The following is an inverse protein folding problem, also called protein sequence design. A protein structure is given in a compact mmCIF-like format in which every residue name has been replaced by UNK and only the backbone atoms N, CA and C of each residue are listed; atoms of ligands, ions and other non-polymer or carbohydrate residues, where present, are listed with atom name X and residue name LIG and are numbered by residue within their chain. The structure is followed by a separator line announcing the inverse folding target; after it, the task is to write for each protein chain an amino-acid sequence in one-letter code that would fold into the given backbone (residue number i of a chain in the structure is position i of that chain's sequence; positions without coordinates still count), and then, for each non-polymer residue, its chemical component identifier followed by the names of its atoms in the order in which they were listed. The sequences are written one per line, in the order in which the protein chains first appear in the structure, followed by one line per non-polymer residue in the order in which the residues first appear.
data_IF_208911407164
#
_entry.id   IF_208911407164
#
_cell.length_a   1.000
_cell.length_b   1.000
_cell.length_c   1.000
_cell.angle_alpha   90.00
_cell.angle_beta   90.00
_cell.angle_gamma   90.00
#
_symmetry.space_group_name_H-M   'P 1'
#
loop_
_entity.id
_entity.type
_entity.pdbx_description
1 polymer ?
#
# COMPACT_ATOMS: atom_id res chain seq x y z
N UNK A 1 12.67 -26.19 -27.32
CA UNK A 1 11.75 -25.79 -27.94
C UNK A 1 11.50 -24.77 -26.98
N UNK A 2 10.81 -23.50 -26.46
CA UNK A 2 11.00 -21.89 -27.20
C UNK A 2 11.49 -21.54 -26.35
N UNK A 3 12.38 -20.50 -26.21
CA UNK A 3 12.75 -19.55 -25.75
C UNK A 3 11.97 -18.24 -26.21
N UNK A 4 11.09 -17.68 -25.51
CA UNK A 4 10.32 -16.72 -25.95
C UNK A 4 11.62 -14.94 -25.19
N UNK A 5 11.75 -14.26 -26.14
CA UNK A 5 12.44 -12.84 -26.22
C UNK A 5 11.33 -11.96 -25.51
N UNK A 6 11.64 -11.26 -24.91
CA UNK A 6 11.34 -10.22 -24.45
C UNK A 6 11.78 -8.69 -25.32
N UNK A 7 10.86 -8.46 -25.61
CA UNK A 7 11.35 -6.88 -27.16
C UNK A 7 10.98 -5.56 -26.05
N UNK A 8 12.21 -4.84 -25.94
CA UNK A 8 12.33 -3.64 -25.60
C UNK A 8 11.91 -2.55 -26.06
N UNK A 9 11.06 -1.78 -25.74
CA UNK A 9 10.63 -0.42 -26.27
C UNK A 9 11.28 0.48 -25.84
N UNK A 10 11.54 1.24 -26.80
CA UNK A 10 12.11 2.75 -26.54
C UNK A 10 11.02 3.81 -27.48
N UNK A 11 10.86 4.81 -26.04
CA UNK A 11 10.17 5.72 -26.89
C UNK A 11 11.03 7.15 -27.71
N UNK A 12 10.47 7.88 -28.36
CA UNK A 12 11.31 9.14 -29.00
C UNK A 12 11.70 10.31 -28.35
N UNK A 13 12.38 10.64 -28.73
CA UNK A 13 13.51 11.88 -28.17
C UNK A 13 12.71 13.09 -29.26
N UNK A 14 11.37 13.41 -28.61
CA UNK A 14 11.55 15.03 -29.04
C UNK A 14 12.23 16.10 -28.95
N UNK A 15 13.13 17.06 -29.89
CA UNK A 15 13.79 17.90 -30.09
C UNK A 15 13.12 19.45 -30.01
N UNK A 16 13.26 20.42 -28.88
CA UNK A 16 12.91 21.57 -28.80
C UNK A 16 14.25 22.46 -28.48
N UNK A 17 14.87 23.00 -28.88
CA UNK A 17 15.88 24.11 -29.39
C UNK A 17 15.72 25.53 -28.15
N UNK A 18 16.31 25.63 -26.98
CA UNK A 18 16.62 26.87 -26.61
C UNK A 18 18.22 27.61 -26.25
N UNK A 19 18.49 28.52 -26.70
CA UNK A 19 19.93 28.83 -26.82
C UNK A 19 20.18 30.06 -25.90
N UNK A 20 20.94 29.86 -24.63
CA UNK A 20 21.08 30.51 -23.74
C UNK A 20 22.65 30.00 -23.33
N UNK A 21 23.51 31.01 -23.71
CA UNK A 21 24.62 30.58 -23.33
C UNK A 21 25.40 30.97 -21.56
N UNK A 22 25.88 30.52 -20.84
CA UNK A 22 27.07 30.77 -20.17
C UNK A 22 28.38 29.84 -19.56
N UNK A 23 28.84 30.10 -19.74
CA UNK A 23 30.19 29.53 -19.46
C UNK A 23 30.87 28.27 -19.08
N UNK A 24 31.65 27.71 -20.62
CA UNK A 24 32.58 26.55 -19.88
C UNK A 24 32.97 26.19 -18.56
N UNK A 25 33.22 25.24 -18.24
CA UNK A 25 34.29 24.34 -17.24
C UNK A 25 34.13 22.93 -18.08
N UNK A 26 34.57 22.35 -18.86
CA UNK A 26 34.61 21.27 -19.64
C UNK A 26 35.86 20.36 -19.12
N UNK A 27 35.78 19.34 -18.50
CA UNK A 27 36.53 18.20 -19.13
C UNK A 27 36.23 17.12 -18.91
N UNK A 28 35.31 16.44 -20.08
CA UNK A 28 35.34 14.46 -20.48
C UNK A 28 35.54 13.70 -19.38
N UNK A 29 34.45 13.01 -19.74
CA UNK A 29 33.83 11.52 -19.60
C UNK A 29 34.60 10.49 -19.78
N UNK A 30 34.22 9.53 -18.99
CA UNK A 30 34.56 7.63 -18.45
C UNK A 30 33.81 7.21 -17.74
N UNK A 31 33.77 6.32 -17.73
CA UNK A 31 32.89 4.65 -17.20
C UNK A 31 32.62 4.87 -15.87
N UNK A 32 31.68 4.81 -14.86
CA UNK A 32 31.18 4.08 -13.81
C UNK A 32 32.70 4.45 -13.07
N UNK A 33 32.56 5.57 -12.39
CA UNK A 33 32.86 6.00 -10.87
C UNK A 33 32.08 6.81 -9.78
N UNK A 34 31.79 6.60 -8.98
CA UNK A 34 30.93 7.29 -8.12
C UNK A 34 31.33 8.61 -7.87
N UNK A 35 30.44 9.34 -9.06
CA UNK A 35 30.60 11.03 -8.60
C UNK A 35 30.10 11.46 -7.43
N UNK A 36 30.65 11.81 -6.57
CA UNK A 36 30.37 12.17 -4.82
C UNK A 36 30.30 13.51 -5.68
N UNK A 37 28.79 14.24 -5.92
CA UNK A 37 28.45 14.96 -5.47
C UNK A 37 28.74 15.94 -4.62
N UNK A 38 29.92 16.89 -4.60
CA UNK A 38 30.48 17.13 -3.56
C UNK A 38 29.10 18.94 -3.03
N UNK A 39 29.05 19.10 -1.90
CA UNK A 39 28.03 20.00 -1.20
C UNK A 39 29.14 21.47 -1.23
N UNK A 40 28.42 22.87 -0.83
CA UNK A 40 28.96 23.76 -1.08
C UNK A 40 30.15 24.07 -0.04
N UNK A 41 29.67 23.19 0.95
CA UNK A 41 31.42 23.08 1.97
C UNK A 41 32.32 22.43 1.36
N UNK A 42 32.45 21.47 0.50
CA UNK A 42 33.67 20.70 -0.44
C UNK A 42 33.38 19.34 0.46
N UNK A 43 32.18 19.05 1.04
CA UNK A 43 32.12 17.78 1.70
C UNK A 43 30.85 16.67 0.42
N UNK A 44 31.11 15.37 1.08
CA UNK A 44 30.34 14.97 0.08
C UNK A 44 28.81 14.85 0.32
N UNK A 45 28.29 15.25 -0.82
CA UNK A 45 26.49 15.04 -0.55
C UNK A 45 26.36 13.41 -0.33
N UNK A 46 25.33 13.04 0.44
CA UNK A 46 25.21 11.90 1.06
C UNK A 46 23.18 11.99 0.61
N UNK A 47 22.74 10.53 -0.11
CA UNK A 47 21.93 10.04 -0.19
C UNK A 47 20.83 9.94 0.64
N UNK A 48 19.71 10.52 1.26
CA UNK A 48 18.56 10.37 2.39
C UNK A 48 17.69 10.04 1.66
N UNK A 49 16.64 9.33 2.29
CA UNK A 49 14.96 9.32 2.40
C UNK A 49 14.24 9.88 3.41
N UNK A 50 13.37 10.53 3.00
CA UNK A 50 11.97 11.32 3.63
C UNK A 50 11.08 10.28 4.25
N UNK A 51 11.12 10.51 5.45
CA UNK A 51 10.16 9.60 6.00
C UNK A 51 9.08 10.61 6.75
N UNK A 52 8.96 11.89 6.23
CA UNK A 52 7.68 12.90 6.30
C UNK A 52 6.50 12.32 5.39
N UNK A 53 5.19 12.63 6.17
CA UNK A 53 3.91 12.60 5.82
C UNK A 53 3.49 12.49 3.78
N UNK A 54 4.00 13.46 4.35
CA UNK A 54 3.94 14.55 2.88
C UNK A 54 4.98 13.81 1.03
N UNK A 55 6.06 13.50 1.71
CA UNK A 55 7.13 13.10 1.00
C UNK A 55 8.06 11.83 1.57
N UNK A 56 6.71 10.80 1.79
CA UNK A 56 7.19 9.45 2.55
C UNK A 56 8.18 7.91 1.33
N UNK A 57 9.24 7.58 1.77
CA UNK A 57 10.07 7.07 0.93
C UNK A 57 10.86 7.51 -0.28
N UNK A 58 10.85 9.46 0.02
CA UNK A 58 11.33 9.70 -1.80
C UNK A 58 13.13 9.98 -0.89
N UNK A 59 13.85 9.94 -1.95
CA UNK A 59 15.18 10.28 -1.85
C UNK A 59 15.67 11.70 -1.99
N UNK A 60 16.25 12.10 -1.39
CA UNK A 60 16.78 13.52 -1.44
C UNK A 60 18.78 13.70 -1.07
N UNK A 61 19.23 14.54 -1.72
CA UNK A 61 20.80 14.64 -1.63
C UNK A 61 21.02 15.91 -1.00
N UNK A 62 21.18 15.64 0.32
CA UNK A 62 22.22 16.73 1.15
C UNK A 62 23.47 16.73 2.08
N UNK A 63 23.80 17.86 2.33
CA UNK A 63 25.54 17.83 3.49
C UNK A 63 25.43 16.28 4.63
N UNK A 64 25.95 16.05 4.65
CA UNK A 64 26.24 15.12 5.62
C UNK A 64 26.53 16.03 7.01
N UNK A 65 27.33 17.11 6.50
CA UNK A 65 27.51 17.97 7.70
C UNK A 65 29.40 17.71 7.87
N UNK A 66 30.24 18.53 8.86
CA UNK A 66 31.03 18.42 9.85
C UNK A 66 30.88 19.39 11.12
N UNK A 67 31.12 18.65 12.21
CA UNK A 67 31.11 19.12 13.18
C UNK A 67 29.71 20.02 13.78
N UNK A 68 28.68 19.05 13.08
CA UNK A 68 27.57 20.18 13.15
C UNK A 68 27.11 21.47 12.47
N UNK A 69 28.09 21.26 11.19
CA UNK A 69 27.93 22.80 10.21
C UNK A 69 27.17 22.05 9.43
N UNK A 70 25.98 22.52 8.87
CA UNK A 70 25.25 21.71 7.69
C UNK A 70 25.40 23.43 6.63
N UNK A 71 25.84 22.62 5.18
CA UNK A 71 25.24 23.89 4.09
C UNK A 71 23.84 23.82 3.93
N UNK A 72 23.06 24.35 3.08
CA UNK A 72 22.16 24.35 2.74
C UNK A 72 21.90 23.61 0.95
N UNK A 73 22.81 23.24 0.83
CA UNK A 73 22.88 22.01 -0.49
C UNK A 73 21.44 20.82 -0.41
N UNK A 74 20.72 20.69 -1.33
CA UNK A 74 19.82 20.08 -1.07
C UNK A 74 19.01 19.98 -2.05
N UNK A 75 18.66 18.73 -2.43
CA UNK A 75 18.57 18.00 -3.96
C UNK A 75 17.61 17.09 -4.43
N UNK A 76 16.63 16.96 -4.86
CA UNK A 76 15.63 15.77 -4.50
C UNK A 76 16.40 14.76 -6.02
N UNK A 77 16.52 13.66 -5.68
CA UNK A 77 16.79 12.50 -6.58
C UNK A 77 15.80 12.13 -6.98
N UNK A 78 14.60 11.47 -6.44
CA UNK A 78 13.35 11.22 -6.78
C UNK A 78 12.60 12.33 -7.64
N UNK A 79 12.74 12.15 -9.17
CA UNK A 79 11.05 13.19 -9.13
C UNK A 79 9.83 13.27 -8.82
N UNK A 80 9.42 14.14 -8.46
CA UNK A 80 8.03 14.29 -7.66
C UNK A 80 7.08 13.01 -8.36
N UNK A 81 6.72 12.63 -7.57
CA UNK A 81 5.56 11.13 -8.20
C UNK A 81 4.83 12.18 -8.67
N UNK A 82 3.87 11.79 -9.86
CA UNK A 82 2.88 12.31 -10.62
C UNK A 82 1.42 12.87 -10.23
N UNK A 83 1.64 14.30 -10.17
CA UNK A 83 0.97 15.04 -9.15
C UNK A 83 -0.48 14.51 -9.21
N UNK A 84 -1.18 14.03 -10.15
CA UNK A 84 -2.46 13.22 -9.85
C UNK A 84 -2.19 12.25 -8.97
N UNK A 85 -0.77 11.44 -9.54
CA UNK A 85 -0.99 10.20 -8.23
C UNK A 85 -1.34 10.83 -6.66
N UNK A 86 -0.44 11.79 -6.38
CA UNK A 86 -0.10 12.51 -5.08
C UNK A 86 -1.42 12.81 -4.51
N UNK A 87 -2.49 13.04 -5.02
CA UNK A 87 -3.76 13.17 -4.68
C UNK A 87 -5.25 12.37 -4.79
N UNK A 88 -4.43 11.45 -5.98
CA UNK A 88 -5.34 10.13 -5.73
C UNK A 88 -5.36 8.87 -5.09
N UNK A 89 -4.15 8.65 -4.98
CA UNK A 89 -3.58 7.50 -4.39
C UNK A 89 -4.18 7.40 -2.65
N UNK A 90 -4.04 8.90 -2.02
CA UNK A 90 -4.74 8.72 -0.71
C UNK A 90 -6.34 8.57 -0.82
N UNK A 91 -6.77 9.35 -1.76
CA UNK A 91 -8.15 9.31 -1.81
C UNK A 91 -8.48 7.65 -1.79
N UNK A 92 -8.11 6.89 -2.80
CA UNK A 92 -8.38 5.41 -3.57
C UNK A 92 -7.99 4.59 -2.03
N UNK A 93 -7.08 4.73 -1.24
CA UNK A 93 -6.72 3.90 0.10
C UNK A 93 -7.67 4.59 1.41
N UNK A 94 -7.90 5.53 1.06
CA UNK A 94 -9.30 5.72 2.03
C UNK A 94 -10.70 4.98 1.66
N UNK A 95 -11.18 4.77 0.17
CA UNK A 95 -12.20 3.87 0.03
C UNK A 95 -11.62 2.71 0.19
N UNK A 96 -10.66 2.20 -0.49
CA UNK A 96 -10.41 0.43 0.53
C UNK A 96 -10.18 0.87 1.66
N UNK A 97 -9.76 1.16 2.39
CA UNK A 97 -10.16 1.11 3.85
C UNK A 97 -11.41 1.07 4.33
N UNK A 98 -12.30 2.13 4.46
CA UNK A 98 -13.86 2.29 4.16
C UNK A 98 -14.23 0.84 3.71
N UNK A 99 -14.02 -0.04 2.34
CA UNK A 99 -14.78 -0.76 2.01
C UNK A 99 -14.62 -2.00 2.96
N UNK A 100 -13.15 -2.30 3.10
CA UNK A 100 -12.34 -3.06 4.01
C UNK A 100 -13.49 -3.58 5.08
N UNK A 101 -12.85 -2.26 5.76
CA UNK A 101 -14.24 -2.26 7.54
C UNK A 101 -15.75 -2.65 7.16
N UNK A 102 -16.30 -2.15 5.96
CA UNK A 102 -17.61 -2.37 5.88
C UNK A 102 -17.37 -3.85 5.46
N UNK A 103 -17.14 -4.47 5.05
CA UNK A 103 -16.89 -5.81 4.39
C UNK A 103 -16.75 -6.90 6.15
N UNK A 104 -16.12 -6.28 6.66
CA UNK A 104 -15.75 -7.00 7.98
C UNK A 104 -17.10 -7.08 8.85
N UNK A 105 -17.61 -5.99 8.70
CA UNK A 105 -18.50 -5.50 9.43
C UNK A 105 -20.14 -6.30 8.96
N UNK A 106 -20.09 -6.48 7.93
CA UNK A 106 -21.25 -7.36 6.78
C UNK A 106 -20.73 -8.71 7.27
N UNK A 107 -19.89 -9.38 7.04
CA UNK A 107 -18.95 -11.00 7.72
C UNK A 107 -19.27 -11.04 9.08
N UNK A 108 -19.31 -9.95 10.10
CA UNK A 108 -19.68 -10.15 11.53
C UNK A 108 -21.36 -10.25 11.55
N UNK A 109 -21.71 -9.20 10.83
CA UNK A 109 -23.54 -9.38 10.91
C UNK A 109 -23.56 -11.07 10.63
N UNK A 110 -23.53 -11.55 9.71
CA UNK A 110 -23.64 -12.69 8.56
C UNK A 110 -23.20 -13.42 9.95
N UNK A 111 -22.02 -13.87 10.64
CA UNK A 111 -21.76 -14.75 11.59
C UNK A 111 -22.64 -15.02 12.64
N UNK A 112 -22.97 -13.43 13.23
CA UNK A 112 -23.87 -13.00 14.44
C UNK A 112 -25.22 -13.98 14.17
N UNK A 113 -26.08 -13.40 12.60
CA UNK A 113 -27.46 -14.11 12.60
C UNK A 113 -27.05 -15.35 12.44
N UNK A 114 -26.29 -16.21 11.70
CA UNK A 114 -26.25 -17.57 11.76
C UNK A 114 -25.90 -18.33 12.86
N UNK A 115 -25.44 -17.59 14.26
CA UNK A 115 -25.08 -18.11 15.33
C UNK A 115 -26.52 -18.00 16.19
N UNK A 116 -27.44 -16.91 16.24
CA UNK A 116 -28.67 -17.07 16.38
C UNK A 116 -30.14 -17.88 15.75
N UNK A 117 -29.36 -18.03 14.52
CA UNK A 117 -30.39 -18.62 13.93
C UNK A 117 -30.46 -20.20 14.34
N UNK A 118 -29.21 -20.36 14.46
CA UNK A 118 -28.43 -21.95 14.80
C UNK A 118 -28.75 -22.31 16.08
N UNK A 119 -29.02 -21.16 17.35
CA UNK A 119 -29.60 -21.55 18.23
C UNK A 119 -31.13 -21.35 18.55
N UNK A 120 -31.81 -20.78 17.55
CA UNK A 120 -33.49 -20.69 18.00
C UNK A 120 -33.46 -22.12 17.11
N UNK A 121 -32.87 -22.91 16.23
CA UNK A 121 -33.03 -24.11 15.52
C UNK A 121 -32.83 -25.37 16.74
N UNK A 122 -31.70 -25.20 17.01
CA UNK A 122 -31.51 -25.95 18.40
C UNK A 122 -32.85 -25.94 19.67
N UNK A 123 -32.86 -24.62 19.81
CA UNK A 123 -34.25 -25.02 20.80
C UNK A 123 -35.20 -24.92 20.35
N UNK A 124 -35.50 -25.06 19.29
CA UNK A 124 -37.04 -25.53 18.77
C UNK A 124 -36.85 -27.11 18.29
N UNK A 125 -35.97 -27.29 17.74
CA UNK A 125 -35.21 -28.99 18.03
C UNK A 125 -36.00 -30.10 19.31
N UNK A 126 -35.04 -29.23 20.05
CA UNK A 126 -35.26 -29.54 21.47
C UNK A 126 -36.65 -29.97 22.15
N UNK A 127 -37.45 -28.44 21.84
CA UNK A 127 -38.50 -28.58 22.49
C UNK A 127 -39.90 -29.86 21.77
N UNK A 128 -39.59 -29.59 19.99
CA UNK A 128 -40.11 -30.66 19.14
C UNK A 128 -39.92 -31.89 20.04
N UNK A 129 -38.35 -32.48 20.27
CA UNK A 129 -38.23 -34.10 20.50
C UNK A 129 -38.96 -33.80 22.15
N UNK A 130 -38.70 -33.25 22.81
CA UNK A 130 -39.77 -33.28 23.84
C UNK A 130 -41.14 -33.63 23.73
N UNK A 131 -41.76 -32.50 23.49
CA UNK A 131 -43.32 -32.75 22.59
C UNK A 131 -43.63 -34.26 22.16
N UNK A 132 -43.12 -34.56 20.90
CA UNK A 132 -43.19 -35.90 20.58
C UNK A 132 -42.64 -37.23 21.76
N UNK A 133 -41.88 -36.97 22.37
CA UNK A 133 -41.51 -37.87 23.77
C UNK A 133 -42.41 -38.20 24.70
N UNK A 134 -43.13 -36.65 24.89
CA UNK A 134 -44.45 -36.59 25.90
C UNK A 134 -45.79 -37.41 25.27
N UNK A 135 -45.78 -37.15 24.17
CA UNK A 135 -46.65 -37.56 23.17
C UNK A 135 -46.84 -39.12 22.86
N UNK A 136 -45.45 -39.57 22.90
CA UNK A 136 -45.20 -41.29 22.56
C UNK A 136 -45.41 -42.12 24.16
N UNK A 137 -45.05 -41.45 25.22
CA UNK A 137 -45.98 -41.88 26.45
C UNK A 137 -47.06 -42.12 26.61
N UNK A 138 -47.62 -40.61 26.06
CA UNK A 138 -49.31 -40.49 26.59
C UNK A 138 -49.69 -41.74 25.36
N UNK A 139 -49.48 -41.55 24.25
CA UNK A 139 -50.20 -42.73 23.68
C UNK A 139 -49.75 -44.42 23.74
N UNK A 140 -48.75 -44.64 24.44
CA UNK A 140 -48.51 -46.28 25.24
C UNK A 140 -49.25 -46.28 26.41
N UNK A 141 -49.44 -45.30 27.50
CA UNK A 141 -50.16 -45.14 28.27
C UNK A 141 -51.70 -45.06 28.14
N UNK A 142 -52.10 -44.77 27.39
CA UNK A 142 -53.64 -44.96 26.88
C UNK A 142 -53.70 -46.21 25.80
N UNK A 143 -53.23 -46.89 25.29
CA UNK A 143 -53.68 -48.10 24.42
C UNK A 143 -54.32 -49.45 25.61
N UNK A 144 -55.11 -49.33 24.89
CA UNK A 144 -55.78 -50.90 25.82
C UNK A 144 -55.28 -51.87 25.35
N UNK A 145 -55.02 -52.73 26.37
CA UNK A 145 -54.24 -54.08 26.43
C UNK A 145 -54.90 -55.17 25.30
#
# INVERSE_FOLDING_TARGET
MSSVGGSRYTPPRKQTSYSGQTSTSSHHSGPAENHLLLCECGIPAVMRTSWTPTNPGRRFRGCLGKSGHYCSTFEWVDEPGCERCMTVIPGLLRRLSRSTADAKAFEERIRSLEGRMRNMRTKTYIIAIGAAFSYFVMYISCRPR
#
